data_IF_692725321167
#
_entry.id   IF_692725321167
#
_cell.length_a   1.000
_cell.length_b   1.000
_cell.length_c   1.000
_cell.angle_alpha   90.00
_cell.angle_beta   90.00
_cell.angle_gamma   90.00
#
_symmetry.space_group_name_H-M   'P 1'
#
loop_
_entity.id
_entity.type
_entity.pdbx_description
1 polymer ?
#
# COMPACT_ATOMS: atom_id res chain seq x y z
N UNK A 1 36.80 -39.98 -49.19
CA UNK A 1 37.59 -40.83 -48.28
C UNK A 1 38.85 -39.58 -48.10
N UNK A 2 39.13 -38.90 -46.88
CA UNK A 2 39.91 -38.03 -46.03
C UNK A 2 39.36 -37.49 -44.73
N UNK A 3 39.67 -38.30 -43.88
CA UNK A 3 39.38 -38.03 -42.39
C UNK A 3 40.42 -36.96 -42.08
N UNK A 4 39.96 -36.17 -40.81
CA UNK A 4 41.20 -34.95 -40.58
C UNK A 4 40.16 -34.98 -39.02
N UNK A 5 40.45 -35.45 -38.02
CA UNK A 5 40.20 -34.85 -36.93
C UNK A 5 41.09 -34.18 -35.88
N UNK A 6 40.34 -32.89 -35.27
CA UNK A 6 41.49 -31.66 -34.56
C UNK A 6 40.20 -31.88 -33.46
N UNK A 7 40.56 -32.48 -32.47
CA UNK A 7 40.17 -32.30 -31.00
C UNK A 7 41.13 -31.05 -30.33
N UNK A 8 40.10 -30.01 -30.19
CA UNK A 8 40.77 -28.91 -29.08
C UNK A 8 39.47 -28.78 -27.89
N UNK A 9 39.99 -29.45 -26.94
CA UNK A 9 39.20 -29.27 -25.78
C UNK A 9 39.82 -28.28 -25.01
N UNK A 10 39.01 -27.47 -24.71
CA UNK A 10 39.47 -26.04 -23.40
C UNK A 10 38.59 -25.94 -22.66
N UNK A 11 38.29 -27.15 -21.66
CA UNK A 11 37.39 -26.13 -20.52
C UNK A 11 37.54 -25.38 -19.63
N UNK A 12 36.61 -24.51 -19.55
CA UNK A 12 36.06 -23.27 -18.44
C UNK A 12 34.72 -23.51 -17.94
N UNK A 13 34.36 -24.37 -17.42
CA UNK A 13 32.94 -24.60 -16.52
C UNK A 13 32.98 -23.21 -15.19
N UNK A 14 32.35 -22.46 -15.81
CA UNK A 14 32.04 -21.63 -15.02
C UNK A 14 30.57 -21.55 -14.22
N UNK A 15 30.78 -22.59 -13.08
CA UNK A 15 29.66 -22.74 -12.11
C UNK A 15 29.88 -21.94 -11.21
N UNK A 16 28.40 -20.72 -11.47
CA UNK A 16 27.85 -20.51 -10.31
C UNK A 16 26.79 -21.18 -9.52
N UNK A 17 28.15 -21.76 -8.36
CA UNK A 17 27.27 -22.33 -7.44
C UNK A 17 26.27 -21.41 -6.61
N UNK A 18 24.79 -21.46 -6.70
CA UNK A 18 24.01 -20.67 -5.69
C UNK A 18 23.61 -21.60 -4.95
N UNK A 19 24.18 -21.57 -3.46
CA UNK A 19 23.59 -22.07 -2.31
C UNK A 19 22.12 -21.66 -1.79
N UNK A 20 21.30 -22.56 -2.47
CA UNK A 20 19.77 -22.56 -1.33
C UNK A 20 19.93 -22.92 -0.38
N UNK A 21 19.25 -21.97 0.33
CA UNK A 21 18.61 -23.08 1.83
C UNK A 21 19.39 -23.55 2.71
N UNK A 22 19.87 -23.25 3.56
CA UNK A 22 20.14 -23.38 5.41
C UNK A 22 20.90 -22.74 5.99
N UNK A 23 20.40 -21.39 7.03
CA UNK A 23 20.69 -20.88 8.23
C UNK A 23 19.73 -20.17 8.80
N UNK A 24 18.59 -20.36 8.84
CA UNK A 24 17.80 -20.10 9.80
C UNK A 24 17.72 -20.54 11.21
N UNK A 25 18.99 -20.79 11.79
CA UNK A 25 19.02 -21.66 13.10
C UNK A 25 20.28 -21.20 13.93
N UNK A 26 20.88 -20.09 14.00
CA UNK A 26 22.25 -19.86 14.68
C UNK A 26 22.33 -18.32 15.81
N UNK A 27 21.29 -17.63 15.36
CA UNK A 27 21.85 -16.24 15.77
C UNK A 27 20.48 -16.26 17.24
N UNK A 28 20.57 -17.47 18.11
CA UNK A 28 20.02 -17.41 19.53
C UNK A 28 21.07 -17.82 20.34
N UNK A 29 22.17 -18.34 20.21
CA UNK A 29 23.46 -18.77 21.34
C UNK A 29 24.78 -17.75 21.09
N UNK A 30 24.86 -16.61 20.64
CA UNK A 30 25.92 -15.87 20.57
C UNK A 30 25.63 -14.34 21.56
N UNK A 31 24.58 -14.35 22.19
CA UNK A 31 24.06 -12.93 23.23
C UNK A 31 24.29 -13.47 25.11
N UNK A 32 24.76 -14.34 25.27
CA UNK A 32 25.35 -14.82 26.45
C UNK A 32 26.57 -15.03 27.12
N UNK A 33 27.30 -14.06 26.54
CA UNK A 33 28.79 -13.88 26.64
C UNK A 33 29.61 -12.74 26.76
N UNK A 34 28.71 -11.38 26.96
CA UNK A 34 29.04 -10.29 26.87
C UNK A 34 28.52 -9.81 28.59
N UNK A 35 28.48 -10.37 29.95
CA UNK A 35 28.18 -9.95 31.34
C UNK A 35 29.49 -9.32 31.49
N UNK A 36 29.38 -7.92 31.57
CA UNK A 36 30.04 -7.24 32.06
C UNK A 36 29.46 -6.03 33.10
N UNK A 37 29.47 -6.34 34.18
CA UNK A 37 29.81 -5.50 35.73
C UNK A 37 28.30 -4.70 35.64
N UNK A 38 27.15 -4.60 36.37
CA UNK A 38 26.60 -3.69 37.13
C UNK A 38 26.74 -2.27 36.91
N UNK A 39 25.97 -1.49 35.83
CA UNK A 39 25.20 -0.22 36.32
C UNK A 39 24.07 -0.26 36.53
N UNK A 40 23.11 0.30 37.07
CA UNK A 40 21.67 0.22 37.17
C UNK A 40 21.30 1.50 36.17
N UNK A 41 20.70 0.86 35.01
CA UNK A 41 20.57 1.75 33.93
C UNK A 41 19.41 2.89 34.58
N UNK A 42 19.64 3.94 34.30
CA UNK A 42 18.82 5.03 34.95
C UNK A 42 17.63 4.74 33.88
N UNK A 43 16.31 4.28 34.71
CA UNK A 43 15.33 3.81 33.87
C UNK A 43 14.74 5.99 33.62
N UNK A 44 14.79 5.68 32.13
CA UNK A 44 14.42 6.93 31.44
C UNK A 44 13.03 7.19 32.24
N UNK A 45 13.09 8.62 32.95
CA UNK A 45 11.95 9.06 33.10
C UNK A 45 10.85 9.11 32.38
N UNK A 46 9.78 8.33 32.35
CA UNK A 46 8.83 8.42 31.45
C UNK A 46 7.94 9.34 31.94
N UNK A 47 7.95 10.41 30.58
CA UNK A 47 7.83 12.39 30.51
C UNK A 47 6.31 11.39 30.88
N UNK A 48 5.22 11.95 31.98
CA UNK A 48 4.13 12.30 32.35
C UNK A 48 3.44 12.52 30.79
N UNK A 49 2.55 11.66 29.84
CA UNK A 49 1.98 12.69 28.92
C UNK A 49 1.28 13.96 29.50
N UNK A 50 1.50 15.05 29.05
CA UNK A 50 0.68 16.29 29.34
C UNK A 50 -0.77 16.28 29.49
N UNK A 51 -0.65 16.40 30.75
CA UNK A 51 -2.49 16.21 31.63
C UNK A 51 -3.03 17.93 31.39
N UNK A 52 -3.61 17.53 29.93
CA UNK A 52 -4.30 18.92 29.54
C UNK A 52 -5.55 18.56 28.14
N UNK A 53 -6.16 19.53 28.07
CA UNK A 53 -6.44 19.47 26.38
C UNK A 53 -5.42 19.41 25.39
N UNK A 54 -5.21 18.40 24.42
CA UNK A 54 -4.57 18.62 23.31
C UNK A 54 -5.36 19.56 22.55
N UNK A 55 -4.48 20.79 22.10
CA UNK A 55 -5.25 21.56 20.99
C UNK A 55 -4.57 21.07 19.63
N UNK A 56 -5.93 21.26 18.81
CA UNK A 56 -6.18 20.59 17.41
C UNK A 56 -5.30 21.62 16.81
N UNK A 57 -3.91 21.39 15.69
CA UNK A 57 -3.65 22.43 15.25
C UNK A 57 -4.27 23.03 14.14
N UNK A 58 -4.00 24.12 13.59
CA UNK A 58 -5.18 24.72 12.61
C UNK A 58 -5.49 24.26 11.38
N UNK A 59 -3.89 22.99 10.91
CA UNK A 59 -4.32 22.27 9.78
C UNK A 59 -4.95 21.05 9.95
N UNK A 60 -5.34 20.60 11.31
CA UNK A 60 -6.33 19.36 11.52
C UNK A 60 -7.60 19.89 12.01
N UNK A 61 -7.63 21.07 12.09
CA UNK A 61 -9.09 21.86 12.05
C UNK A 61 -10.43 21.37 11.62
N UNK A 62 -11.61 21.24 10.85
CA UNK A 62 -12.40 20.56 10.31
C UNK A 62 -13.60 22.15 9.36
N UNK A 63 -12.76 21.94 8.58
CA UNK A 63 -13.48 23.14 7.93
C UNK A 63 -14.35 22.55 6.25
N UNK A 64 -15.18 23.55 6.02
CA UNK A 64 -15.44 23.37 4.64
C UNK A 64 -15.05 22.86 3.30
N UNK A 65 -13.77 23.39 3.24
CA UNK A 65 -12.90 22.43 2.50
C UNK A 65 -12.37 21.34 2.39
N UNK A 66 -12.12 21.23 3.79
CA UNK A 66 -11.76 19.80 4.10
C UNK A 66 -12.49 18.17 4.53
N UNK A 67 -14.15 19.01 4.87
CA UNK A 67 -15.28 18.13 4.86
C UNK A 67 -15.81 17.33 3.41
N UNK A 68 -15.46 18.83 2.24
CA UNK A 68 -15.59 18.44 0.81
C UNK A 68 -14.73 17.67 0.47
N UNK A 69 -13.43 17.58 0.75
CA UNK A 69 -12.22 16.65 0.58
C UNK A 69 -13.00 15.14 1.14
N UNK A 70 -13.21 15.26 2.04
CA UNK A 70 -13.79 14.16 2.98
C UNK A 70 -14.38 13.16 2.36
N UNK A 71 -15.82 14.03 2.21
CA UNK A 71 -16.45 13.25 1.11
C UNK A 71 -16.54 12.60 -0.02
N UNK A 72 -15.34 13.31 -0.70
CA UNK A 72 -15.12 12.82 -1.83
C UNK A 72 -14.29 11.69 -1.88
N UNK A 73 -13.18 11.79 -0.92
CA UNK A 73 -12.35 10.19 -0.14
C UNK A 73 -13.37 9.39 0.02
N UNK A 74 -14.14 9.25 0.82
CA UNK A 74 -15.12 8.21 1.09
C UNK A 74 -16.03 7.81 -0.04
N UNK A 75 -16.11 8.34 -1.48
CA UNK A 75 -16.53 7.79 -2.55
C UNK A 75 -15.53 7.27 -2.83
N UNK A 76 -14.24 7.59 -3.35
CA UNK A 76 -13.26 6.94 -4.10
C UNK A 76 -12.95 6.05 -3.20
N UNK A 77 -12.69 5.60 -1.37
CA UNK A 77 -12.60 4.66 -1.20
C UNK A 77 -13.41 3.61 -1.72
N UNK A 78 -15.24 3.31 -1.60
CA UNK A 78 -15.76 2.89 -1.88
C UNK A 78 -15.51 2.17 -3.07
N UNK A 79 -15.38 3.43 -4.13
CA UNK A 79 -15.04 2.66 -5.98
C UNK A 79 -13.95 1.77 -5.56
N UNK A 80 -12.66 1.96 -5.13
CA UNK A 80 -11.87 0.90 -5.03
C UNK A 80 -11.89 0.17 -4.04
N UNK A 81 -12.59 0.01 -3.06
CA UNK A 81 -13.42 -1.45 -2.23
C UNK A 81 -14.16 -2.31 -3.08
N UNK A 82 -15.22 -1.47 -4.00
CA UNK A 82 -16.06 -2.40 -5.18
C UNK A 82 -15.44 -3.18 -6.19
N UNK A 83 -14.57 -2.39 -6.49
CA UNK A 83 -13.31 -2.69 -7.95
C UNK A 83 -12.76 -3.69 -7.14
N UNK A 84 -11.87 -3.78 -5.88
CA UNK A 84 -11.23 -5.00 -5.49
C UNK A 84 -11.92 -6.06 -4.96
N UNK A 85 -13.33 -6.12 -4.59
CA UNK A 85 -14.17 -7.13 -4.63
C UNK A 85 -14.80 -7.69 -5.66
N UNK A 86 -14.42 -6.92 -6.81
CA UNK A 86 -15.19 -7.40 -8.45
C UNK A 86 -13.75 -7.92 -8.76
N UNK A 87 -12.60 -7.56 -8.79
CA UNK A 87 -11.73 -8.33 -9.31
C UNK A 87 -11.06 -9.43 -8.51
N UNK A 88 -11.35 -9.42 -6.83
CA UNK A 88 -11.01 -10.97 -5.92
C UNK A 88 -11.89 -11.93 -6.71
N UNK A 89 -12.84 -11.65 -7.23
CA UNK A 89 -14.26 -13.25 -7.57
C UNK A 89 -13.48 -13.57 -8.74
N UNK A 90 -12.77 -12.53 -9.36
CA UNK A 90 -11.97 -13.44 -11.09
C UNK A 90 -10.76 -13.70 -11.08
N UNK A 91 -9.96 -14.04 -9.68
CA UNK A 91 -8.82 -14.33 -9.74
C UNK A 91 -8.52 -15.83 -9.14
N UNK A 92 -7.88 -16.26 -10.15
CA UNK A 92 -7.43 -17.53 -10.21
C UNK A 92 -6.59 -17.95 -8.80
N UNK A 93 -6.13 -19.37 -8.26
CA UNK A 93 -5.55 -19.47 -7.53
C UNK A 93 -3.94 -19.48 -7.87
N UNK A 94 -3.69 -18.95 -6.94
CA UNK A 94 -2.05 -18.51 -7.12
C UNK A 94 -1.44 -19.85 -7.67
N UNK A 95 -1.17 -20.73 -7.86
CA UNK A 95 -0.84 -21.74 -8.74
C UNK A 95 -1.25 -21.76 -10.07
N UNK A 96 -2.40 -21.90 -10.24
CA UNK A 96 -3.36 -21.57 -11.47
C UNK A 96 -2.71 -20.34 -12.61
N UNK A 97 -2.55 -19.01 -11.56
CA UNK A 97 -2.06 -17.81 -12.18
C UNK A 97 -0.31 -17.94 -12.87
N UNK A 98 0.41 -18.75 -11.75
CA UNK A 98 1.93 -19.12 -11.81
C UNK A 98 2.04 -19.83 -13.18
N UNK A 99 1.05 -20.86 -13.30
CA UNK A 99 1.63 -21.57 -14.43
C UNK A 99 0.81 -20.80 -15.82
N UNK A 100 -0.60 -20.09 -15.15
CA UNK A 100 -0.81 -19.54 -16.92
C UNK A 100 0.67 -17.96 -17.28
N UNK A 101 1.06 -17.93 -15.90
CA UNK A 101 1.99 -16.66 -16.75
C UNK A 101 3.56 -17.26 -17.10
N UNK A 102 3.94 -18.27 -16.99
CA UNK A 102 4.33 -19.13 -17.27
C UNK A 102 4.76 -19.42 -19.01
N UNK A 103 3.00 -19.92 -19.24
CA UNK A 103 2.45 -20.44 -20.48
C UNK A 103 2.33 -19.46 -21.23
N UNK A 104 2.12 -18.17 -21.07
CA UNK A 104 2.07 -16.84 -21.54
C UNK A 104 3.28 -16.31 -22.03
N UNK A 105 4.08 -16.06 -21.00
CA UNK A 105 5.69 -15.75 -21.59
C UNK A 105 6.58 -16.56 -21.88
N UNK A 106 6.43 -17.88 -22.06
CA UNK A 106 6.79 -18.88 -22.60
C UNK A 106 7.68 -18.39 -23.62
N UNK A 107 9.07 -18.43 -24.50
CA UNK A 107 9.79 -17.77 -25.77
C UNK A 107 9.29 -18.11 -26.81
N UNK A 108 7.62 -19.55 -26.72
CA UNK A 108 7.60 -20.27 -28.35
C UNK A 108 6.14 -18.99 -28.64
N UNK A 109 5.50 -18.53 -27.42
CA UNK A 109 4.58 -17.82 -27.57
C UNK A 109 4.55 -16.72 -28.66
N UNK A 110 3.70 -16.33 -29.45
CA UNK A 110 3.46 -15.25 -30.47
C UNK A 110 3.98 -14.00 -30.20
N UNK A 111 3.38 -13.74 -28.55
CA UNK A 111 3.21 -12.31 -27.55
C UNK A 111 5.03 -12.26 -27.52
N UNK A 112 5.43 -13.17 -26.76
CA UNK A 112 7.06 -13.47 -26.22
C UNK A 112 8.17 -13.05 -27.41
N UNK A 113 7.90 -13.53 -28.37
CA UNK A 113 8.69 -13.37 -29.98
C UNK A 113 8.60 -12.14 -29.81
N UNK A 114 7.20 -11.02 -30.16
CA UNK A 114 7.21 -10.06 -30.34
C UNK A 114 7.70 -8.89 -29.27
N UNK A 115 7.61 -9.21 -28.46
CA UNK A 115 7.84 -8.11 -27.57
C UNK A 115 9.84 -8.36 -27.51
N UNK A 116 10.25 -9.71 -27.55
CA UNK A 116 11.58 -9.71 -27.99
C UNK A 116 12.06 -9.25 -28.98
N UNK A 117 11.19 -9.38 -30.29
CA UNK A 117 11.76 -8.57 -31.40
C UNK A 117 11.66 -6.85 -31.14
N UNK A 118 10.18 -6.48 -30.69
CA UNK A 118 10.24 -5.06 -30.32
C UNK A 118 11.23 -4.40 -29.33
N UNK A 119 11.49 -5.30 -28.50
CA UNK A 119 13.37 -5.28 -27.49
C UNK A 119 14.85 -4.96 -28.70
N UNK A 120 15.00 -5.73 -29.73
CA UNK A 120 15.99 -6.01 -30.33
C UNK A 120 15.94 -5.19 -31.38
N UNK A 121 14.31 -4.33 -32.05
CA UNK A 121 14.37 -3.02 -33.19
C UNK A 121 14.83 -1.82 -31.94
N UNK A 122 14.38 -1.54 -30.95
CA UNK A 122 14.77 -1.02 -29.69
C UNK A 122 16.12 -0.65 -29.39
N UNK A 123 16.74 -1.29 -29.55
CA UNK A 123 18.67 -1.87 -29.17
C UNK A 123 19.17 -1.42 -30.68
N UNK A 124 18.82 -1.94 -31.95
CA UNK A 124 19.27 -1.18 -33.13
C UNK A 124 18.67 0.01 -33.42
N UNK A 125 18.34 0.68 -32.92
CA UNK A 125 17.73 1.83 -33.05
C UNK A 125 18.56 2.69 -33.05
N UNK A 126 19.04 3.91 -34.16
CA UNK A 126 19.65 4.89 -34.26
C UNK A 126 19.50 6.20 -33.00
N UNK A 127 17.78 5.79 -32.11
CA UNK A 127 17.68 6.70 -31.34
C UNK A 127 18.76 5.90 -29.71
N UNK A 128 18.51 4.67 -30.05
CA UNK A 128 19.67 3.98 -29.02
C UNK A 128 20.74 5.12 -28.68
N UNK A 129 21.04 5.61 -27.64
CA UNK A 129 22.51 6.68 -27.46
C UNK A 129 23.32 5.96 -26.36
N UNK A 130 22.51 4.84 -26.17
CA UNK A 130 23.67 3.28 -24.97
C UNK A 130 23.67 4.34 -23.79
N UNK A 131 22.77 5.47 -23.11
CA UNK A 131 22.05 5.87 -21.50
C UNK A 131 21.41 5.51 -20.68
N UNK A 132 21.74 5.55 -19.55
CA UNK A 132 20.85 4.82 -18.68
C UNK A 132 19.86 5.57 -18.60
N UNK A 133 18.97 6.40 -19.35
CA UNK A 133 17.66 7.10 -18.93
C UNK A 133 16.85 5.94 -20.39
N UNK A 134 17.57 6.17 -21.31
CA UNK A 134 17.06 5.06 -22.76
C UNK A 134 16.87 3.39 -22.15
N UNK A 135 18.22 2.83 -21.68
CA UNK A 135 17.86 1.67 -21.72
C UNK A 135 16.50 1.45 -20.33
N UNK A 136 16.75 2.42 -19.55
CA UNK A 136 15.71 2.33 -18.38
C UNK A 136 14.15 2.40 -18.99
N UNK A 137 14.05 3.18 -20.24
CA UNK A 137 12.73 3.64 -20.64
C UNK A 137 12.44 2.21 -21.37
N UNK A 138 13.62 1.19 -22.26
CA UNK A 138 12.84 0.04 -22.95
C UNK A 138 12.93 -1.04 -21.67
N UNK A 139 13.50 -1.39 -20.61
CA UNK A 139 13.08 -1.98 -19.49
C UNK A 139 11.75 -1.89 -18.88
N UNK A 140 11.39 -0.45 -18.81
CA UNK A 140 10.22 0.18 -18.23
C UNK A 140 8.91 -0.85 -19.10
N UNK A 141 9.11 -0.25 -20.50
CA UNK A 141 8.02 -0.39 -22.03
C UNK A 141 8.20 -1.70 -21.70
N UNK A 142 9.27 -3.27 -21.63
CA UNK A 142 9.10 -4.11 -21.72
C UNK A 142 8.45 -5.09 -20.70
N UNK A 143 8.56 -4.75 -19.34
CA UNK A 143 7.46 -5.03 -17.94
C UNK A 143 6.34 -4.68 -18.20
N UNK A 144 5.94 -3.40 -18.72
CA UNK A 144 4.56 -3.11 -18.67
C UNK A 144 4.03 -3.57 -20.02
N UNK A 145 4.65 -4.69 -21.08
CA UNK A 145 4.20 -4.98 -21.94
C UNK A 145 3.79 -6.71 -21.93
N UNK A 146 4.86 -7.34 -21.07
CA UNK A 146 5.23 -8.44 -19.84
C UNK A 146 3.57 -8.08 -19.15
N UNK A 147 3.65 -7.15 -17.91
CA UNK A 147 2.14 -7.41 -17.69
C UNK A 147 0.97 -7.19 -18.23
N UNK A 148 0.88 -6.88 -19.31
CA UNK A 148 -0.25 -6.46 -20.53
C UNK A 148 -0.74 -8.07 -20.60
N UNK A 149 0.61 -8.90 -20.97
CA UNK A 149 0.01 -10.11 -22.17
C UNK A 149 -0.55 -10.86 -21.10
N UNK A 150 0.62 -10.98 -19.79
CA UNK A 150 -0.35 -11.71 -18.84
C UNK A 150 -1.64 -11.28 -18.17
N UNK A 151 -1.67 -10.16 -17.69
CA UNK A 151 -3.08 -9.76 -17.84
C UNK A 151 -4.00 -9.96 -18.64
N UNK A 152 -3.58 -10.02 -19.44
CA UNK A 152 -5.11 -9.85 -20.50
C UNK A 152 -5.00 -11.97 -20.85
N UNK A 153 -4.27 -12.17 -20.48
CA UNK A 153 -4.68 -13.97 -21.10
C UNK A 153 -4.69 -15.07 -19.40
N UNK A 154 -4.15 -14.07 -18.59
CA UNK A 154 -3.98 -14.72 -17.10
C UNK A 154 -4.76 -14.23 -15.88
N UNK A 155 -5.39 -13.05 -15.86
CA UNK A 155 -6.22 -12.51 -15.30
C UNK A 155 -5.53 -11.14 -14.54
N UNK A 156 -5.87 -11.14 -13.93
CA UNK A 156 -5.24 -9.61 -12.49
C UNK A 156 -4.70 -10.58 -11.48
N UNK A 157 -3.21 -10.61 -10.77
CA UNK A 157 -2.21 -10.99 -10.47
C UNK A 157 -3.05 -11.20 -8.42
N UNK A 158 -2.80 -12.44 -8.03
CA UNK A 158 -3.46 -12.72 -6.66
C UNK A 158 -2.80 -12.20 -5.40
N UNK A 159 -1.75 -12.13 -6.09
CA UNK A 159 -0.61 -11.34 -5.14
C UNK A 159 -0.87 -9.62 -4.53
N UNK A 160 -1.45 -8.98 -5.47
CA UNK A 160 -1.30 -7.96 -5.69
C UNK A 160 -2.73 -7.15 -5.02
N UNK A 161 -3.81 -8.43 -4.94
CA UNK A 161 -4.88 -8.50 -4.23
C UNK A 161 -5.49 -9.41 -2.89
N UNK A 162 -4.21 -8.81 -2.13
CA UNK A 162 -4.34 -9.83 -0.99
C UNK A 162 -5.43 -9.29 0.24
N UNK A 163 -5.72 -10.37 1.18
CA UNK A 163 -7.11 -9.53 1.93
C UNK A 163 -6.73 -8.47 1.95
N UNK A 164 -8.32 -7.83 2.79
CA UNK A 164 -7.81 -5.89 3.74
C UNK A 164 -7.11 -6.68 4.61
N UNK A 165 -6.61 -5.72 5.17
CA UNK A 165 -6.28 -5.58 6.86
C UNK A 165 -7.32 -5.42 7.43
N UNK A 166 -7.32 -6.02 9.11
CA UNK A 166 -8.36 -6.09 9.64
C UNK A 166 -8.48 -4.92 10.61
N UNK A 167 -9.46 -4.38 11.32
CA UNK A 167 -9.67 -3.52 11.51
C UNK A 167 -8.85 -2.69 12.77
N UNK A 168 -7.93 -3.47 12.77
CA UNK A 168 -6.82 -2.68 13.88
C UNK A 168 -5.69 -2.45 13.30
N UNK A 169 -5.42 -2.53 11.89
CA UNK A 169 -4.41 -2.11 11.17
C UNK A 169 -3.41 -1.02 11.27
N UNK A 170 -2.57 -0.27 11.54
CA UNK A 170 -2.19 0.83 11.58
C UNK A 170 -2.20 1.63 9.82
N UNK A 171 -2.36 0.94 8.81
CA UNK A 171 -2.40 0.94 7.59
C UNK A 171 -3.45 0.37 6.70
N UNK A 172 -4.54 1.03 5.90
CA UNK A 172 -5.48 0.33 5.17
C UNK A 172 -5.18 1.19 3.62
N UNK A 173 -4.80 0.10 2.64
CA UNK A 173 -4.60 0.64 1.40
C UNK A 173 -5.71 1.60 0.66
N UNK A 174 -6.99 1.00 0.68
CA UNK A 174 -7.95 1.77 0.70
C UNK A 174 -8.15 3.58 0.80
N UNK A 175 -7.63 3.58 2.14
CA UNK A 175 -7.82 4.91 2.75
C UNK A 175 -6.72 5.93 2.05
N UNK A 176 -5.13 5.12 1.58
CA UNK A 176 -4.13 5.50 1.31
C UNK A 176 -4.41 6.21 -0.02
N UNK A 177 -4.81 5.49 -0.95
CA UNK A 177 -5.24 5.03 -2.53
C UNK A 177 -6.19 6.46 -2.67
N UNK A 178 -7.47 6.02 -1.99
CA UNK A 178 -8.59 7.38 -1.98
C UNK A 178 -8.32 8.63 -1.22
N UNK A 179 -7.25 8.64 -0.28
CA UNK A 179 -7.14 10.39 -0.23
C UNK A 179 -5.75 10.72 -1.32
N UNK A 180 -5.01 9.95 -1.46
CA UNK A 180 -4.49 10.60 -2.37
C UNK A 180 -4.80 10.88 -3.81
N UNK A 181 -6.35 10.13 -4.21
CA UNK A 181 -6.85 11.03 -5.52
C UNK A 181 -7.65 11.87 -5.34
N UNK A 182 -7.52 12.54 -3.97
CA UNK A 182 -8.41 13.83 -3.48
C UNK A 182 -7.20 14.81 -3.43
N UNK A 183 -5.89 14.61 -3.19
CA UNK A 183 -5.21 15.73 -2.65
C UNK A 183 -5.14 15.74 -1.46
N UNK A 184 -5.29 14.65 -0.49
CA UNK A 184 -5.48 14.31 1.16
C UNK A 184 -4.89 13.73 1.80
N UNK A 185 -3.82 13.92 2.80
CA UNK A 185 -3.12 13.40 3.74
C UNK A 185 -3.93 12.39 4.13
N UNK A 186 -2.86 11.35 4.02
CA UNK A 186 -3.81 9.75 4.82
C UNK A 186 -3.69 9.90 6.31
N UNK A 187 -3.30 10.20 7.07
CA UNK A 187 -3.21 10.86 8.43
C UNK A 187 -4.38 11.41 8.38
N UNK A 188 -4.64 12.65 7.60
CA UNK A 188 -5.84 13.30 7.93
C UNK A 188 -7.01 12.68 7.63
N UNK A 189 -6.76 11.78 6.50
CA UNK A 189 -8.48 11.39 6.11
C UNK A 189 -8.76 10.03 7.33
N UNK A 190 -7.90 9.47 7.63
CA UNK A 190 -8.08 8.31 9.22
C UNK A 190 -8.58 9.71 10.19
N UNK A 191 -7.77 10.56 10.63
CA UNK A 191 -8.21 11.67 11.73
C UNK A 191 -9.25 12.22 11.44
N UNK A 192 -10.08 12.33 10.18
CA UNK A 192 -11.49 12.91 10.09
C UNK A 192 -12.45 11.40 10.11
N UNK A 193 -11.71 10.19 9.84
CA UNK A 193 -13.17 9.29 10.11
C UNK A 193 -13.31 9.28 11.58
N UNK A 194 -12.27 9.01 12.50
CA UNK A 194 -12.26 8.87 13.77
C UNK A 194 -12.99 9.68 14.40
N UNK A 195 -12.94 11.22 14.08
CA UNK A 195 -13.32 12.27 14.55
C UNK A 195 -14.83 12.51 14.24
N UNK A 196 -14.90 12.20 13.35
CA UNK A 196 -16.60 12.67 12.58
C UNK A 196 -17.08 11.74 12.75
N UNK A 197 -17.17 10.22 13.17
CA UNK A 197 -17.77 9.06 13.55
C UNK A 197 -18.48 9.52 14.58
N UNK A 198 -17.61 9.68 15.95
CA UNK A 198 -18.56 9.43 17.27
C UNK A 198 -19.16 11.40 17.44
N UNK A 199 -19.03 11.86 16.52
CA UNK A 199 -19.41 13.47 16.50
C UNK A 199 -21.10 13.24 16.10
N UNK A 200 -21.31 12.46 14.97
CA UNK A 200 -22.06 12.33 14.10
C UNK A 200 -23.24 11.11 15.12
N UNK A 201 -22.40 9.97 16.06
CA UNK A 201 -23.51 9.36 16.59
C UNK A 201 -23.71 10.31 18.01
N UNK A 202 -23.13 10.99 18.30
CA UNK A 202 -23.80 11.93 19.40
C UNK A 202 -24.66 12.32 19.79
N UNK A 203 -25.88 12.35 20.73
CA UNK A 203 -27.15 12.74 20.98
C UNK A 203 -27.29 14.36 20.00
N UNK A 204 -28.06 14.60 18.67
CA UNK A 204 -28.24 15.65 18.25
C UNK A 204 -28.76 17.09 19.36
N UNK A 205 -29.33 16.72 20.84
CA UNK A 205 -30.03 17.47 21.10
C UNK A 205 -28.99 17.91 22.03
N UNK A 206 -28.24 16.95 22.19
CA UNK A 206 -26.85 17.47 23.28
C UNK A 206 -25.91 18.32 22.36
N UNK A 207 -26.01 18.46 21.11
CA UNK A 207 -24.63 18.86 20.27
C UNK A 207 -24.85 21.06 20.57
N UNK A 208 -26.25 21.18 20.60
CA UNK A 208 -26.78 22.46 21.01
C UNK A 208 -25.78 23.55 19.60
N UNK A 209 -25.72 24.89 20.04
CA UNK A 209 -24.89 25.51 19.27
C UNK A 209 -23.59 25.84 19.75
N UNK A 210 -22.64 25.68 20.57
CA UNK A 210 -21.66 25.54 21.52
C UNK A 210 -20.55 25.34 21.06
N UNK A 211 -20.05 24.76 21.33
CA UNK A 211 -18.68 24.06 21.84
C UNK A 211 -19.11 22.37 22.14
N UNK A 212 -18.92 21.75 21.35
CA UNK A 212 -18.95 20.49 21.98
C UNK A 212 -18.40 19.25 22.43
N UNK A 213 -18.63 18.55 23.31
CA UNK A 213 -17.79 17.87 23.81
C UNK A 213 -18.25 16.69 23.62
N UNK A 214 -17.86 15.53 23.16
CA UNK A 214 -17.96 14.11 22.52
C UNK A 214 -16.84 13.20 23.36
N UNK A 215 -17.50 12.19 23.89
CA UNK A 215 -16.63 10.91 24.58
C UNK A 215 -15.81 10.46 23.57
N UNK A 216 -14.48 10.65 23.47
CA UNK A 216 -13.68 9.53 22.69
C UNK A 216 -13.33 7.95 23.22
N UNK A 217 -12.25 7.50 22.56
CA UNK A 217 -12.62 6.01 23.26
C UNK A 217 -11.34 6.11 24.17
N UNK A 218 -12.13 5.72 25.62
CA UNK A 218 -10.96 5.77 26.60
C UNK A 218 -11.67 6.78 27.97
N UNK A 219 -11.62 5.77 28.76
CA UNK A 219 -12.10 6.53 30.20
C UNK A 219 -11.55 8.00 30.53
N UNK A 220 -12.60 9.12 30.70
CA UNK A 220 -11.82 10.43 30.82
C UNK A 220 -11.45 11.65 29.26
N UNK A 221 -11.90 10.37 28.22
CA UNK A 221 -10.91 11.08 26.80
C UNK A 221 -12.08 11.75 26.13
N UNK A 222 -11.62 13.02 25.82
CA UNK A 222 -13.11 13.92 25.18
C UNK A 222 -12.54 14.34 23.80
N UNK A 223 -12.95 14.46 22.37
CA UNK A 223 -13.28 15.02 21.45
C UNK A 223 -13.77 16.73 21.61
N UNK A 224 -12.88 17.64 21.11
CA UNK A 224 -13.74 18.66 21.69
C UNK A 224 -13.86 19.72 20.48
N UNK A 225 -15.48 19.93 19.98
CA UNK A 225 -15.51 20.35 18.36
C UNK A 225 -15.76 21.77 18.98
N UNK A 226 -15.47 23.16 18.26
CA UNK A 226 -15.65 24.43 18.14
C UNK A 226 -17.07 24.68 17.49
N UNK A 227 -17.88 25.41 17.96
CA UNK A 227 -19.19 25.50 17.43
C UNK A 227 -19.34 25.61 16.18
N UNK A 228 -18.57 26.17 15.60
CA UNK A 228 -17.95 26.64 13.82
C UNK A 228 -18.03 25.21 13.49
N UNK A 229 -16.96 24.27 14.08
CA UNK A 229 -16.89 23.12 13.30
C UNK A 229 -18.25 22.09 13.69
N UNK A 230 -19.05 21.88 14.86
CA UNK A 230 -20.42 21.78 14.82
C UNK A 230 -21.29 22.11 14.38
N UNK A 231 -21.68 22.95 13.79
CA UNK A 231 -22.42 23.79 13.05
C UNK A 231 -22.10 23.01 11.52
N UNK A 232 -21.09 23.10 10.97
CA UNK A 232 -20.91 22.23 9.33
C UNK A 232 -20.82 21.02 9.78
N UNK A 233 -20.59 20.56 10.68
CA UNK A 233 -21.36 18.49 10.39
C UNK A 233 -22.68 18.43 10.96
N UNK A 234 -22.93 18.88 11.75
CA UNK A 234 -24.41 18.52 12.14
C UNK A 234 -25.48 18.38 10.91
N UNK A 235 -25.60 19.72 10.16
CA UNK A 235 -26.44 19.17 8.92
C UNK A 235 -25.93 17.88 7.32
N UNK A 236 -24.33 17.66 8.17
CA UNK A 236 -23.78 16.37 6.55
C UNK A 236 -23.56 15.14 7.63
N UNK A 237 -24.41 14.79 8.64
CA UNK A 237 -23.76 13.56 9.76
C UNK A 237 -24.40 12.42 9.05
N UNK A 238 -25.83 12.76 8.04
CA UNK A 238 -26.39 11.03 7.75
C UNK A 238 -25.40 10.77 6.38
N UNK A 239 -24.92 12.01 5.85
CA UNK A 239 -24.56 11.83 4.38
C UNK A 239 -23.18 10.91 4.83
N UNK A 240 -22.38 11.81 6.13
CA UNK A 240 -20.97 11.51 6.25
C UNK A 240 -21.13 9.55 6.56
N UNK A 241 -22.02 9.68 7.78
CA UNK A 241 -21.86 8.31 8.76
C UNK A 241 -22.14 7.27 7.28
N UNK A 242 -22.74 7.18 6.16
CA UNK A 242 -23.49 6.57 5.35
C UNK A 242 -22.62 6.48 4.38
N UNK A 243 -21.39 7.28 4.42
CA UNK A 243 -20.32 7.71 3.30
C UNK A 243 -19.39 6.33 4.33
N UNK A 244 -18.86 6.61 5.54
CA UNK A 244 -18.20 6.26 6.42
C UNK A 244 -18.29 4.15 6.60
N UNK A 245 -19.99 4.28 6.97
CA UNK A 245 -20.53 2.83 7.02
C UNK A 245 -20.47 2.36 5.44
N UNK A 246 -20.18 2.78 4.35
CA UNK A 246 -20.13 1.92 3.44
C UNK A 246 -18.52 1.32 2.87
N UNK A 247 -17.32 2.25 3.77
CA UNK A 247 -16.28 1.51 3.80
C UNK A 247 -15.35 0.74 4.68
N UNK A 248 -16.31 0.59 5.96
CA UNK A 248 -15.92 0.18 6.91
C UNK A 248 -16.22 -1.71 6.96
#
# INVERSE_FOLDING_TARGET
MRTLSLTLAAAMAVTLAVPGHAQLGGLIKKAKAAAGVDKPAAVAKVESAPVGPVKVKPADRIDEPSLDLFARALTAEKQWLEERARIRTTLKSPEEYRRCSEVALAPTSPEAKKMMQDYLDAMASKDNDGSAEYMTKIATGMKAQQDRIVQGKCGYDPSLYPPEPGPSALYHPSEHEAAKLVGMDQKRYALLKERITPFCAFDAAARGTGDVRVPGIGNGIYYVYEASEAALLTPRCGQLLAGMKAVS
#
